data_IF_547713595429
#
_entry.id   IF_547713595429
#
_cell.length_a   1.000
_cell.length_b   1.000
_cell.length_c   1.000
_cell.angle_alpha   90.00
_cell.angle_beta   90.00
_cell.angle_gamma   90.00
#
_symmetry.space_group_name_H-M   'P 1'
#
loop_
_entity.id
_entity.type
_entity.pdbx_description
1 polymer ?
#
# COMPACT_ATOMS: atom_id res chain seq x y z
N UNK A 1 -15.86 11.46 16.02
CA UNK A 1 -16.26 12.25 14.86
C UNK A 1 -15.53 13.49 14.27
N UNK A 2 -14.94 14.20 15.07
CA UNK A 2 -14.28 15.64 13.87
C UNK A 2 -12.88 15.32 13.84
N UNK A 3 -12.23 14.28 14.03
CA UNK A 3 -10.58 14.09 14.25
C UNK A 3 -10.68 13.01 12.57
N UNK A 4 -11.54 12.35 12.93
CA UNK A 4 -11.56 11.14 11.55
C UNK A 4 -12.33 11.95 10.05
N UNK A 5 -13.02 13.60 10.09
CA UNK A 5 -13.77 14.08 9.13
C UNK A 5 -12.02 14.65 8.92
N UNK A 6 -11.45 15.37 9.50
CA UNK A 6 -10.02 16.31 9.54
C UNK A 6 -9.43 15.51 8.83
N UNK A 7 -8.75 13.98 9.60
CA UNK A 7 -7.79 13.04 8.38
C UNK A 7 -8.45 12.90 7.00
N UNK A 8 -9.59 13.06 7.21
CA UNK A 8 -9.80 12.66 5.88
C UNK A 8 -10.49 14.18 4.76
N UNK A 9 -10.00 15.18 5.10
CA UNK A 9 -10.54 16.35 4.31
C UNK A 9 -9.14 16.82 4.03
N UNK A 10 -9.75 17.77 2.68
CA UNK A 10 -8.45 17.96 1.81
C UNK A 10 -6.55 18.27 2.48
N UNK A 11 -6.77 18.80 3.52
CA UNK A 11 -5.37 19.51 4.33
C UNK A 11 -5.30 18.12 5.52
N UNK A 12 -6.19 17.10 5.89
CA UNK A 12 -4.98 16.09 6.68
C UNK A 12 -4.73 15.59 5.43
N UNK A 13 -5.68 14.90 4.35
CA UNK A 13 -5.18 14.37 3.22
C UNK A 13 -3.87 14.83 2.54
N UNK A 14 -3.45 16.52 2.73
CA UNK A 14 -2.64 17.04 1.77
C UNK A 14 -1.28 17.08 2.72
N UNK A 15 -1.15 17.11 3.93
CA UNK A 15 -0.35 16.95 5.12
C UNK A 15 0.15 15.67 5.45
N UNK A 16 -0.47 14.62 5.45
CA UNK A 16 -0.62 13.33 5.18
C UNK A 16 0.51 13.13 3.83
N UNK A 17 0.23 13.52 2.95
CA UNK A 17 0.74 13.03 1.44
C UNK A 17 2.64 13.90 2.02
N UNK A 18 2.13 14.97 2.27
CA UNK A 18 3.76 15.95 2.22
C UNK A 18 4.94 15.20 3.11
N UNK A 19 4.21 15.02 4.37
CA UNK A 19 5.16 14.01 5.41
C UNK A 19 5.58 12.48 4.65
N UNK A 20 5.03 12.18 3.90
CA UNK A 20 4.93 10.80 3.22
C UNK A 20 6.50 10.90 2.20
N UNK A 21 5.75 12.10 1.25
CA UNK A 21 6.64 11.79 0.26
C UNK A 21 7.84 12.85 0.60
N UNK A 22 8.10 13.44 1.92
CA UNK A 22 9.03 14.46 2.27
C UNK A 22 9.74 13.08 2.74
N UNK A 23 9.65 12.25 3.68
CA UNK A 23 9.75 11.06 3.64
C UNK A 23 10.62 9.99 2.88
N UNK A 24 10.06 9.40 2.11
CA UNK A 24 10.50 8.75 0.99
C UNK A 24 11.86 9.40 -0.17
N UNK A 25 11.38 10.41 -0.64
CA UNK A 25 12.70 11.41 -1.06
C UNK A 25 13.72 11.51 -0.22
N UNK A 26 13.26 11.99 1.29
CA UNK A 26 15.01 12.33 1.91
C UNK A 26 15.75 10.97 1.90
N UNK A 27 14.57 10.17 2.32
CA UNK A 27 15.59 8.48 2.41
C UNK A 27 16.06 8.36 0.94
N UNK A 28 15.42 7.98 0.26
CA UNK A 28 15.95 8.38 -1.16
C UNK A 28 17.49 8.93 -1.25
N UNK A 29 17.74 9.89 -0.74
CA UNK A 29 18.70 10.65 -0.64
C UNK A 29 19.89 10.04 -0.31
N UNK A 30 19.55 9.24 1.29
CA UNK A 30 20.99 8.45 1.53
C UNK A 30 21.11 7.23 1.14
N UNK A 31 20.52 7.16 0.07
CA UNK A 31 20.70 5.12 -0.70
C UNK A 31 20.73 5.41 -2.03
N UNK A 32 21.45 5.98 -3.00
CA UNK A 32 21.81 6.73 -3.83
C UNK A 32 20.57 6.53 -4.64
N UNK A 33 19.40 7.36 -4.65
CA UNK A 33 18.27 7.22 -5.11
C UNK A 33 17.63 6.49 -5.40
N UNK A 34 17.79 5.34 -4.42
CA UNK A 34 16.52 4.05 -4.10
C UNK A 34 15.21 4.41 -3.24
N UNK A 35 14.24 5.26 -3.76
CA UNK A 35 13.20 5.55 -2.29
C UNK A 35 12.33 4.49 -1.95
N UNK A 36 12.72 4.33 -0.42
CA UNK A 36 12.20 3.14 0.19
C UNK A 36 10.64 2.67 0.21
N UNK A 37 9.87 3.24 -0.48
CA UNK A 37 8.62 2.66 -0.75
C UNK A 37 7.78 4.31 -1.12
N UNK A 38 7.26 4.54 -2.28
CA UNK A 38 5.97 5.72 -2.44
C UNK A 38 4.90 5.16 -1.48
N UNK A 39 4.64 5.68 -0.49
CA UNK A 39 3.34 5.49 0.05
C UNK A 39 2.15 6.23 -0.44
N UNK A 40 3.06 7.69 -0.94
CA UNK A 40 2.17 9.02 -1.07
C UNK A 40 1.34 8.67 -1.88
N UNK A 41 0.87 8.12 -2.91
CA UNK A 41 0.39 7.66 -4.10
C UNK A 41 -0.64 7.03 -3.38
N UNK A 42 -0.42 5.74 -3.01
CA UNK A 42 -1.35 4.86 -2.39
C UNK A 42 -2.49 5.27 -1.57
N UNK A 43 -1.69 6.24 -0.79
CA UNK A 43 -2.49 7.10 0.22
C UNK A 43 -3.83 7.85 -0.15
N UNK A 44 -3.40 8.72 -1.27
CA UNK A 44 -4.13 9.67 -2.05
C UNK A 44 -5.55 8.88 -2.36
N UNK A 45 -4.54 7.68 -3.56
CA UNK A 45 -5.72 6.91 -4.17
C UNK A 45 -6.42 6.19 -3.84
N UNK A 46 -6.15 5.86 -2.06
CA UNK A 46 -7.28 4.80 -1.35
C UNK A 46 -7.89 6.02 -0.74
N UNK A 47 -8.18 7.37 -0.21
CA UNK A 47 -8.86 8.61 -0.38
C UNK A 47 -9.86 8.87 -1.01
N UNK A 48 -9.12 9.04 -2.69
CA UNK A 48 -10.19 8.98 -4.07
C UNK A 48 -10.86 8.15 -4.04
N UNK A 49 -11.04 6.88 -3.45
CA UNK A 49 -11.96 5.78 -4.30
C UNK A 49 -13.45 5.72 -3.16
N UNK A 50 -13.24 6.68 -1.91
CA UNK A 50 -14.55 6.91 -1.61
C UNK A 50 -15.18 8.43 -1.41
N UNK A 51 -14.55 8.84 -2.64
CA UNK A 51 -15.55 10.41 -2.95
C UNK A 51 -15.78 9.64 -4.43
N UNK A 52 -17.13 10.66 -4.71
CA UNK A 52 -17.58 10.63 -6.17
C UNK A 52 -16.37 11.86 -7.60
N UNK A 53 -15.92 11.22 -8.45
CA UNK A 53 -15.00 11.81 -9.13
C UNK A 53 -15.48 13.48 -9.30
N UNK A 54 -16.44 13.84 -9.16
CA UNK A 54 -16.87 15.62 -9.34
C UNK A 54 -16.25 16.56 -8.32
N UNK A 55 -15.80 15.38 -6.75
CA UNK A 55 -15.19 16.17 -5.23
C UNK A 55 -13.86 16.34 -5.49
N UNK A 56 -13.21 15.45 -6.65
CA UNK A 56 -11.39 14.90 -6.36
C UNK A 56 -11.11 16.35 -6.22
N UNK A 57 -11.62 17.34 -7.48
CA UNK A 57 -10.80 18.36 -7.39
C UNK A 57 -9.60 19.02 -6.19
N UNK A 58 -10.74 19.28 -4.89
CA UNK A 58 -9.73 19.94 -3.70
C UNK A 58 -8.75 18.73 -3.13
N UNK A 59 -8.70 17.73 -3.29
CA UNK A 59 -7.54 16.62 -2.68
C UNK A 59 -6.59 16.79 -3.71
N UNK A 60 -6.84 16.44 -5.12
CA UNK A 60 -5.68 16.78 -6.11
C UNK A 60 -4.76 17.91 -6.08
N UNK A 61 -5.56 18.93 -5.88
CA UNK A 61 -4.97 20.13 -6.04
C UNK A 61 -3.63 20.62 -4.57
N UNK A 62 -4.69 20.25 -3.46
CA UNK A 62 -3.85 20.11 -2.22
C UNK A 62 -2.99 19.17 -1.74
N UNK A 63 -3.12 18.08 -3.04
CA UNK A 63 -1.67 17.01 -2.71
C UNK A 63 -0.98 17.44 -4.12
N UNK A 64 -1.00 17.98 -5.08
CA UNK A 64 -0.32 18.55 -6.28
C UNK A 64 0.38 19.25 -5.48
N UNK A 65 0.16 20.76 -4.79
CA UNK A 65 0.77 21.49 -4.00
C UNK A 65 1.49 20.67 -2.71
N UNK A 66 1.37 20.19 -2.29
CA UNK A 66 2.24 18.87 -1.30
C UNK A 66 3.07 18.27 -2.06
N UNK A 67 3.23 17.51 -3.16
CA UNK A 67 3.86 16.85 -4.00
C UNK A 67 5.10 17.84 -4.76
N UNK A 68 4.45 18.86 -5.12
CA UNK A 68 5.46 20.24 -5.49
C UNK A 68 6.50 20.63 -4.15
N UNK A 69 5.69 20.77 -3.17
CA UNK A 69 7.05 21.47 -1.78
C UNK A 69 7.88 20.34 -1.71
N UNK A 70 6.95 19.31 -1.56
CA UNK A 70 7.86 17.74 -1.04
C UNK A 70 9.29 17.72 -2.08
N UNK A 71 9.50 17.91 -3.37
CA UNK A 71 10.51 17.55 -4.44
C UNK A 71 11.14 19.06 -4.62
N UNK A 72 10.88 20.20 -4.07
CA UNK A 72 11.19 21.37 -4.35
C UNK A 72 12.05 21.42 -3.04
N UNK A 73 11.60 20.95 -2.23
CA UNK A 73 12.27 21.44 -0.42
C UNK A 73 13.61 20.20 -0.18
N UNK A 74 13.25 18.60 -0.55
CA UNK A 74 13.44 17.82 -0.15
C UNK A 74 14.31 17.03 -1.08
N UNK A 75 13.70 17.31 -2.47
CA UNK A 75 13.80 15.94 -3.47
C UNK A 75 14.54 16.99 -4.71
N UNK A 76 14.47 17.09 -6.03
CA UNK A 76 14.90 17.35 -7.08
C UNK A 76 15.56 18.91 -7.11
N UNK A 77 13.94 19.32 -6.35
CA UNK A 77 14.20 20.98 -6.36
C UNK A 77 12.83 21.31 -7.27
N UNK A 78 13.12 23.16 -7.20
CA UNK A 78 11.86 23.75 -7.64
C UNK A 78 11.47 22.91 -9.24
N UNK A 79 12.52 23.41 -9.99
CA UNK A 79 12.61 23.20 -11.75
C UNK A 79 12.01 21.39 -11.97
N UNK A 80 11.90 20.21 -11.12
CA UNK A 80 11.20 19.09 -11.51
C UNK A 80 9.64 19.43 -10.61
N UNK A 81 10.11 20.46 -9.51
CA UNK A 81 8.34 20.39 -8.52
C UNK A 81 7.15 20.13 -9.20
N UNK A 82 6.95 20.68 -10.20
CA UNK A 82 5.75 20.95 -10.78
C UNK A 82 5.35 19.37 -11.95
N UNK A 83 6.18 19.37 -12.59
CA UNK A 83 5.98 18.20 -13.47
C UNK A 83 5.80 16.80 -12.76
N UNK A 84 7.15 16.60 -11.55
CA UNK A 84 6.48 15.12 -10.98
C UNK A 84 5.41 15.49 -9.96
N UNK A 85 5.16 16.68 -9.89
CA UNK A 85 3.68 16.74 -8.97
C UNK A 85 2.54 16.06 -9.71
N UNK A 86 2.51 16.81 -11.16
CA UNK A 86 1.62 16.34 -11.92
C UNK A 86 1.41 14.58 -12.72
N UNK A 87 2.75 14.18 -12.33
CA UNK A 87 3.20 12.60 -12.60
C UNK A 87 2.41 12.06 -11.38
N UNK A 88 2.94 12.60 -10.15
CA UNK A 88 2.09 11.44 -8.91
C UNK A 88 1.15 11.61 -8.32
N UNK A 89 0.41 12.86 -8.91
CA UNK A 89 -1.23 13.25 -8.71
C UNK A 89 -1.84 12.42 -10.34
N UNK A 90 -1.36 12.26 -11.23
CA UNK A 90 -2.19 11.47 -12.16
C UNK A 90 -2.17 10.31 -12.10
N UNK A 91 -0.95 9.44 -11.22
CA UNK A 91 -0.47 8.34 -11.02
C UNK A 91 -1.37 7.69 -10.17
N UNK A 92 -1.70 8.37 -8.68
CA UNK A 92 -2.80 8.23 -8.01
C UNK A 92 -3.67 8.41 -8.32
N UNK A 93 -4.82 9.61 -8.97
CA UNK A 93 -5.98 9.51 -9.87
C UNK A 93 -6.31 7.88 -10.91
N UNK A 94 -5.36 7.85 -11.62
CA UNK A 94 -5.49 6.54 -12.49
C UNK A 94 -5.58 5.15 -11.09
N UNK A 95 -4.93 5.26 -10.24
CA UNK A 95 -4.99 3.95 -9.77
C UNK A 95 -6.13 3.67 -8.67
N UNK A 96 -6.80 5.41 -8.36
CA UNK A 96 -8.14 5.08 -8.19
C UNK A 96 -9.16 4.54 -9.28
N UNK A 97 -8.86 5.45 -9.93
CA UNK A 97 -10.13 5.33 -11.62
C UNK A 97 -10.09 3.73 -12.05
N UNK A 98 -8.81 2.64 -12.03
CA UNK A 98 -8.84 1.26 -12.53
C UNK A 98 -8.85 0.80 -11.25
N UNK A 99 -9.10 1.01 -10.34
CA UNK A 99 -9.66 0.25 -9.39
C UNK A 99 -11.95 0.19 -9.29
N UNK A 100 -11.54 1.28 -8.97
CA UNK A 100 -12.85 2.32 -9.10
C UNK A 100 -13.73 0.87 -10.55
N UNK A 101 -13.21 0.95 -12.05
CA UNK A 101 -13.66 0.28 -12.44
C UNK A 101 -13.18 -1.22 -12.32
N UNK A 102 -12.25 -1.96 -12.15
CA UNK A 102 -12.09 -3.19 -11.81
C UNK A 102 -13.34 -3.87 -10.63
N UNK A 103 -13.34 -2.67 -9.71
CA UNK A 103 -14.17 -3.31 -8.38
C UNK A 103 -15.56 -3.52 -8.80
N UNK A 104 -16.19 -2.46 -9.75
CA UNK A 104 -17.49 -2.43 -10.34
C UNK A 104 -17.77 -3.52 -11.34
N UNK A 105 -16.56 -4.02 -12.25
CA UNK A 105 -16.80 -5.45 -13.54
C UNK A 105 -16.68 -6.74 -12.70
N UNK A 106 -15.56 -6.92 -12.14
CA UNK A 106 -15.55 -8.18 -11.28
C UNK A 106 -15.92 -8.34 -9.91
N UNK A 107 -16.09 -7.37 -8.78
CA UNK A 107 -15.74 -7.85 -7.24
C UNK A 107 -17.61 -7.95 -6.89
N UNK A 108 -18.18 -9.08 -6.31
CA UNK A 108 -17.38 -9.67 -5.43
C UNK A 108 -17.44 -11.43 -6.45
N UNK A 109 -18.01 -11.72 -7.45
CA UNK A 109 -17.84 -12.62 -8.00
C UNK A 109 -16.75 -13.57 -8.96
N UNK A 110 -16.03 -12.20 -9.47
CA UNK A 110 -14.83 -12.81 -10.38
C UNK A 110 -13.74 -12.37 -9.69
N UNK A 111 -12.75 -13.49 -8.31
CA UNK A 111 -12.29 -12.78 -7.74
C UNK A 111 -10.65 -12.95 -8.40
N UNK A 112 -10.78 -14.18 -9.44
CA UNK A 112 -8.93 -14.21 -10.10
C UNK A 112 -9.09 -12.78 -10.96
N UNK A 113 -10.23 -12.67 -11.91
CA UNK A 113 -9.97 -11.64 -12.91
C UNK A 113 -9.96 -10.40 -12.02
N UNK A 114 -10.43 -9.94 -10.51
CA UNK A 114 -10.45 -8.78 -10.09
C UNK A 114 -8.67 -8.40 -9.62
N UNK A 115 -7.99 -9.96 -8.94
CA UNK A 115 -6.66 -9.73 -8.62
C UNK A 115 -5.88 -9.49 -9.78
N UNK A 116 -5.84 -9.96 -10.80
CA UNK A 116 -4.97 -10.05 -12.02
C UNK A 116 -4.92 -8.59 -12.50
N UNK A 117 -6.23 -8.26 -12.52
CA UNK A 117 -6.58 -6.59 -13.07
C UNK A 117 -6.20 -5.66 -12.07
N UNK A 118 -6.35 -5.97 -10.94
CA UNK A 118 -5.35 -5.08 -10.03
C UNK A 118 -3.43 -5.26 -9.92
N UNK A 119 -3.24 -6.22 -10.09
CA UNK A 119 -1.94 -6.48 -10.44
C UNK A 119 -1.39 -5.90 -11.71
N UNK A 120 -2.13 -6.29 -12.87
CA UNK A 120 -1.97 -5.46 -14.07
C UNK A 120 -1.90 -4.27 -14.14
N UNK A 121 -2.96 -3.27 -13.90
CA UNK A 121 -3.76 -2.50 -14.25
C UNK A 121 -3.31 -1.29 -13.13
N UNK A 122 -2.62 -1.87 -11.88
CA UNK A 122 -2.57 -0.55 -10.95
C UNK A 122 -1.21 -1.10 -10.90
N UNK A 123 -0.85 -2.39 -10.41
CA UNK A 123 0.37 -2.11 -9.87
C UNK A 123 1.38 -2.21 -10.67
N UNK A 124 1.28 -2.85 -11.82
CA UNK A 124 2.47 -2.52 -13.08
C UNK A 124 1.78 -1.33 -14.15
N UNK A 125 0.90 -1.25 -14.83
CA UNK A 125 0.87 -0.44 -16.00
C UNK A 125 0.69 0.96 -15.07
N UNK A 126 0.15 1.31 -14.11
CA UNK A 126 0.16 2.60 -13.61
C UNK A 126 2.08 3.54 -13.60
N UNK A 127 2.55 2.52 -12.20
CA UNK A 127 4.00 2.51 -12.51
C UNK A 127 5.35 2.53 -13.48
N UNK A 128 4.33 1.72 -14.68
CA UNK A 128 5.24 1.99 -15.83
C UNK A 128 5.02 2.88 -16.62
N UNK A 129 3.51 4.06 -16.45
CA UNK A 129 3.74 5.13 -17.42
C UNK A 129 4.44 6.55 -16.58
N UNK A 130 3.62 6.22 -15.27
CA UNK A 130 4.20 7.34 -14.47
C UNK A 130 5.88 7.47 -14.32
N UNK A 131 6.32 5.85 -13.92
CA UNK A 131 7.81 5.82 -14.07
C UNK A 131 8.28 6.57 -15.26
N UNK A 132 8.07 6.09 -16.42
CA UNK A 132 8.39 6.69 -17.89
C UNK A 132 8.59 8.27 -17.98
N UNK A 133 7.20 8.55 -17.49
CA UNK A 133 7.44 10.34 -17.34
C UNK A 133 7.94 10.73 -16.55
N UNK A 134 8.41 10.42 -15.38
CA UNK A 134 9.66 10.67 -13.93
C UNK A 134 10.73 10.57 -14.90
N UNK A 135 11.00 9.70 -14.97
CA UNK A 135 12.34 9.23 -15.55
C UNK A 135 12.85 9.93 -16.47
N UNK A 136 11.83 10.37 -18.17
CA UNK A 136 12.29 11.35 -18.67
C UNK A 136 12.42 12.47 -18.23
N UNK A 137 11.78 13.26 -17.17
CA UNK A 137 11.48 14.79 -16.39
C UNK A 137 13.32 14.56 -16.03
N UNK A 138 13.27 13.54 -15.46
CA UNK A 138 14.74 13.32 -14.65
C UNK A 138 16.05 13.60 -15.48
N UNK A 139 15.76 12.84 -16.80
CA UNK A 139 16.59 12.96 -17.92
C UNK A 139 16.68 14.13 -18.06
N UNK A 140 15.40 14.88 -18.52
CA UNK A 140 15.89 16.17 -19.65
C UNK A 140 16.04 17.22 -18.76
N UNK A 141 15.96 17.62 -17.36
CA UNK A 141 15.75 18.50 -16.08
C UNK A 141 17.94 18.37 -15.85
N UNK A 142 18.05 17.04 -15.13
CA UNK A 142 19.75 16.85 -14.54
C UNK A 142 20.40 15.85 -15.45
N UNK A 143 20.28 15.75 -16.51
CA UNK A 143 21.18 14.27 -16.96
C UNK A 143 20.64 13.32 -16.35
N UNK A 144 19.93 12.76 -15.96
CA UNK A 144 19.96 11.77 -15.17
C UNK A 144 19.99 10.30 -15.97
N UNK A 145 20.52 9.29 -15.24
CA UNK A 145 20.67 7.72 -16.06
C UNK A 145 19.06 7.68 -15.62
N UNK A 146 18.23 7.12 -18.02
CA UNK A 146 17.21 6.77 -17.53
C UNK A 146 16.54 5.53 -17.39
N UNK A 147 17.51 4.70 -17.75
CA UNK A 147 17.02 2.96 -17.00
C UNK A 147 16.88 2.92 -15.52
N UNK A 148 17.97 3.59 -14.63
CA UNK A 148 17.78 3.70 -13.19
C UNK A 148 17.48 3.91 -13.32
N UNK A 149 16.76 4.98 -13.04
CA UNK A 149 15.46 6.05 -12.26
C UNK A 149 13.95 5.52 -12.91
N UNK A 150 14.44 4.90 -13.97
CA UNK A 150 12.82 4.14 -14.41
C UNK A 150 12.67 2.82 -13.85
N UNK A 151 13.83 2.23 -13.31
CA UNK A 151 13.92 1.30 -12.65
C UNK A 151 13.68 1.02 -11.26
N UNK A 152 14.09 2.07 -10.59
CA UNK A 152 13.93 2.65 -9.55
C UNK A 152 12.55 2.74 -8.75
N UNK A 153 11.93 3.85 -9.50
CA UNK A 153 10.33 4.34 -9.72
C UNK A 153 9.76 3.32 -9.78
N UNK A 154 9.82 2.49 -10.17
CA UNK A 154 8.85 1.23 -10.68
C UNK A 154 8.69 0.55 -9.67
N UNK A 155 9.67 -0.26 -8.75
CA UNK A 155 10.00 -0.98 -7.85
C UNK A 155 9.32 0.32 -6.45
N UNK A 156 9.77 0.99 -6.52
CA UNK A 156 8.93 1.84 -5.58
C UNK A 156 7.94 2.39 -5.53
N UNK A 157 7.47 2.05 -6.63
CA UNK A 157 5.73 3.30 -7.03
C UNK A 157 4.84 1.37 -7.05
N UNK A 158 5.51 0.83 -7.98
CA UNK A 158 4.80 -0.27 -7.77
C UNK A 158 4.34 -1.49 -6.35
N UNK A 159 5.39 -1.41 -5.52
CA UNK A 159 5.28 -1.58 -4.39
C UNK A 159 4.59 -0.90 -3.67
N UNK A 160 4.65 0.82 -3.10
CA UNK A 160 3.63 1.86 -2.39
C UNK A 160 1.98 0.84 -3.32
N UNK A 161 1.68 0.61 -4.12
CA UNK A 161 0.56 0.71 -4.90
C UNK A 161 0.12 -0.69 -4.20
N UNK A 162 0.64 -1.74 -4.48
CA UNK A 162 0.48 -3.08 -4.03
C UNK A 162 0.37 -3.80 -2.55
N UNK A 163 1.46 -2.94 -1.48
CA UNK A 163 1.16 -3.01 0.10
C UNK A 163 0.46 -2.12 0.36
N UNK A 164 0.61 -0.58 -0.02
CA UNK A 164 -0.42 0.48 0.89
C UNK A 164 -1.56 0.59 0.48
N UNK A 165 -1.73 0.73 -1.10
CA UNK A 165 -3.57 0.82 -0.91
C UNK A 165 -4.78 -0.26 -0.68
N UNK A 166 -4.53 -1.38 -0.39
CA UNK A 166 -5.44 -1.92 0.15
C UNK A 166 -5.57 -1.57 1.14
N UNK A 167 -4.63 -0.90 2.58
CA UNK A 167 -4.83 -0.46 3.76
C UNK A 167 -5.23 0.73 3.51
N UNK A 168 -4.80 1.91 3.04
CA UNK A 168 -5.77 3.03 3.04
C UNK A 168 -7.04 2.85 2.39
N UNK A 169 -7.59 2.11 1.27
CA UNK A 169 -9.07 1.90 1.05
C UNK A 169 -9.99 1.45 2.65
N UNK A 170 -8.93 0.64 3.30
CA UNK A 170 -9.81 0.26 4.62
C UNK A 170 -9.84 1.05 5.20
N UNK A 171 -8.57 2.02 5.75
CA UNK A 171 -8.91 3.29 6.80
C UNK A 171 -9.80 4.14 6.36
N UNK A 172 -9.80 4.34 5.31
CA UNK A 172 -10.91 5.73 4.71
C UNK A 172 -12.35 4.95 4.42
N UNK A 173 -12.52 3.92 4.50
CA UNK A 173 -14.07 3.36 4.22
C UNK A 173 -14.44 3.20 5.39
N UNK A 174 -13.35 2.97 6.51
CA UNK A 174 -14.13 2.78 8.00
C UNK A 174 -14.62 4.55 8.78
N UNK A 175 -13.21 5.36 8.10
CA UNK A 175 -13.16 6.36 8.30
C UNK A 175 -14.72 7.84 8.11
N UNK A 176 -14.71 7.28 6.47
CA UNK A 176 -15.92 7.59 6.06
C UNK A 176 -17.27 7.60 6.74
N UNK A 177 -17.19 5.88 7.04
CA UNK A 177 -18.55 5.78 7.97
C UNK A 177 -18.56 6.08 9.35
N UNK A 178 -17.38 7.11 9.89
CA UNK A 178 -17.45 7.62 11.39
C UNK A 178 -16.83 6.29 12.39
N UNK A 179 -16.33 4.64 11.86
CA UNK A 179 -16.08 3.98 12.47
C UNK A 179 -14.28 4.39 12.52
N UNK A 180 -13.86 3.82 14.03
CA UNK A 180 -12.30 3.37 13.68
C UNK A 180 -12.21 2.58 13.02
N UNK A 181 -10.66 2.74 12.58
CA UNK A 181 -10.13 1.85 11.67
C UNK A 181 -9.59 1.15 12.53
N UNK A 182 -9.05 1.01 14.13
CA UNK A 182 -8.95 0.19 14.59
C UNK A 182 -9.56 -1.05 14.90
N UNK A 183 -9.25 -2.29 15.34
CA UNK A 183 -10.16 -3.51 15.61
C UNK A 183 -11.26 -3.01 16.64
N UNK A 184 -12.29 -3.48 16.43
CA UNK A 184 -13.12 -3.50 17.81
C UNK A 184 -12.51 -4.69 18.92
N UNK A 185 -12.92 -4.09 20.01
CA UNK A 185 -12.42 -4.51 21.09
C UNK A 185 -12.43 -6.05 21.72
N UNK A 186 -13.08 -6.17 21.04
CA UNK A 186 -13.30 -7.61 20.82
C UNK A 186 -12.61 -8.48 20.44
N UNK A 187 -11.73 -8.34 19.37
CA UNK A 187 -10.72 -8.60 18.73
C UNK A 187 -9.55 -8.23 18.89
N UNK A 188 -9.01 -7.65 20.14
CA UNK A 188 -7.93 -6.99 20.23
C UNK A 188 -6.76 -8.20 20.73
N UNK A 189 -7.56 -9.52 21.82
CA UNK A 189 -6.80 -10.44 22.17
C UNK A 189 -5.93 -10.91 20.97
N UNK A 190 -7.06 -11.34 19.86
CA UNK A 190 -6.42 -11.54 18.85
C UNK A 190 -5.39 -11.01 17.61
N UNK A 191 -5.93 -9.73 17.59
CA UNK A 191 -4.97 -8.91 17.18
C UNK A 191 -3.87 -8.65 17.60
N UNK A 192 -3.90 -8.38 19.37
CA UNK A 192 -2.54 -8.61 19.47
C UNK A 192 -1.76 -9.85 19.56
N UNK A 193 -2.01 -10.96 19.61
CA UNK A 193 -1.56 -12.37 19.50
C UNK A 193 -0.65 -12.28 17.59
N UNK A 194 -1.80 -12.37 17.16
CA UNK A 194 -1.48 -12.42 15.67
C UNK A 194 0.01 -11.67 15.77
N UNK A 195 -0.67 -10.12 15.47
CA UNK A 195 0.42 -9.34 15.58
C UNK A 195 1.72 -9.35 16.47
N UNK A 196 1.12 -9.36 17.81
CA UNK A 196 2.62 -9.77 18.62
C UNK A 196 3.64 -10.79 18.20
N UNK A 197 2.89 -12.22 17.91
CA UNK A 197 3.54 -13.11 16.89
C UNK A 197 4.66 -12.90 15.79
N UNK A 198 3.68 -12.24 14.83
CA UNK A 198 4.69 -11.71 13.57
C UNK A 198 5.89 -10.58 13.55
N UNK A 199 5.68 -9.67 15.10
CA UNK A 199 6.69 -8.80 14.90
C UNK A 199 7.70 -9.73 15.62
N UNK A 200 7.22 -10.53 16.85
CA UNK A 200 9.01 -11.49 17.17
C UNK A 200 9.26 -12.29 16.13
N UNK A 201 8.44 -13.14 15.22
CA UNK A 201 9.46 -14.23 14.29
C UNK A 201 9.19 -13.11 13.23
N UNK A 202 9.17 -12.01 13.24
CA UNK A 202 10.14 -11.10 11.71
C UNK A 202 11.13 -10.49 12.62
N UNK A 203 11.55 -10.13 13.51
CA UNK A 203 12.88 -9.54 14.73
C UNK A 203 13.47 -10.50 14.79
N UNK A 204 13.15 -11.44 15.34
CA UNK A 204 14.05 -12.61 15.29
C UNK A 204 14.49 -13.09 13.84
N UNK A 205 13.94 -13.50 12.41
CA UNK A 205 14.40 -13.64 11.47
C UNK A 205 15.34 -12.59 11.29
N UNK A 206 15.16 -11.49 10.95
CA UNK A 206 16.00 -10.76 10.96
C UNK A 206 17.12 -10.01 11.83
N UNK A 207 17.50 -10.63 13.05
CA UNK A 207 18.35 -10.84 13.83
C UNK A 207 19.59 -11.82 13.90
N UNK A 208 18.64 -13.11 12.93
CA UNK A 208 19.96 -14.25 12.53
C UNK A 208 20.21 -13.97 11.05
N UNK A 209 21.40 -14.28 11.11
CA UNK A 209 22.32 -14.10 9.85
C UNK A 209 21.89 -15.68 9.16
N UNK A 210 20.48 -16.13 8.60
CA UNK A 210 20.19 -16.63 7.75
C UNK A 210 19.17 -16.72 6.91
N UNK A 211 19.53 -16.50 5.62
CA UNK A 211 18.67 -15.92 4.37
C UNK A 211 17.49 -17.11 4.47
N UNK A 212 17.87 -18.18 4.70
CA UNK A 212 16.20 -19.05 4.24
C UNK A 212 15.36 -18.77 5.23
N UNK A 213 15.70 -18.28 6.52
CA UNK A 213 14.81 -18.06 7.53
C UNK A 213 13.57 -16.90 7.03
N UNK A 214 13.97 -15.94 6.07
CA UNK A 214 13.06 -15.36 5.15
C UNK A 214 11.74 -16.16 4.96
N UNK A 215 11.80 -16.95 4.58
CA UNK A 215 10.34 -17.85 4.52
C UNK A 215 9.43 -17.77 5.66
N UNK A 216 9.84 -17.40 6.50
CA UNK A 216 8.99 -17.53 8.06
C UNK A 216 7.62 -16.22 7.85
N UNK A 217 8.71 -15.06 7.64
CA UNK A 217 7.52 -13.81 8.23
C UNK A 217 6.48 -13.96 6.42
N UNK A 218 7.14 -14.68 5.71
CA UNK A 218 6.11 -14.66 4.68
C UNK A 218 4.99 -15.65 4.65
N UNK A 219 5.87 -17.00 5.14
CA UNK A 219 3.99 -18.07 5.57
C UNK A 219 3.81 -17.69 6.53
N UNK A 220 3.67 -16.77 6.87
CA UNK A 220 3.06 -16.14 8.56
C UNK A 220 2.00 -15.54 7.45
N UNK A 221 2.04 -14.17 6.89
CA UNK A 221 1.03 -13.25 6.20
C UNK A 221 0.76 -14.38 5.08
N UNK A 222 0.97 -15.25 4.48
CA UNK A 222 0.25 -15.55 3.36
C UNK A 222 -0.80 -17.17 4.50
N UNK A 223 -0.30 -17.20 5.77
CA UNK A 223 -1.72 -18.05 6.43
C UNK A 223 -2.28 -17.36 7.69
N UNK A 224 -1.97 -15.98 7.22
CA UNK A 224 -2.61 -14.74 8.10
C UNK A 224 -3.42 -14.35 6.89
N UNK A 225 -3.71 -14.28 5.63
CA UNK A 225 -4.30 -13.82 4.59
C UNK A 225 -5.52 -14.93 4.78
N UNK A 226 -5.10 -16.31 4.36
CA UNK A 226 -6.28 -17.16 4.61
C UNK A 226 -7.11 -17.47 5.85
N UNK A 227 -6.58 -16.67 6.50
CA UNK A 227 -7.71 -17.02 8.43
C UNK A 227 -7.76 -15.61 9.19
N UNK A 228 -7.03 -14.90 8.61
CA UNK A 228 -7.38 -13.32 9.46
C UNK A 228 -8.10 -12.45 8.71
N UNK A 229 -8.95 -11.54 9.43
CA UNK A 229 -9.86 -10.65 8.62
C UNK A 229 -8.93 -8.92 7.74
N UNK A 230 -9.55 -8.88 7.21
CA UNK A 230 -8.61 -7.89 6.07
C UNK A 230 -7.98 -6.74 7.35
N UNK A 231 -8.15 -6.44 8.46
CA UNK A 231 -7.95 -5.26 9.48
C UNK A 231 -6.39 -6.02 10.16
N UNK A 232 -6.32 -6.95 9.45
CA UNK A 232 -5.25 -7.49 10.63
C UNK A 232 -4.00 -7.63 10.05
N UNK A 233 -4.56 -7.97 8.68
CA UNK A 233 -4.09 -8.57 7.32
C UNK A 233 -2.94 -6.95 6.72
N UNK A 234 -3.57 -6.14 6.81
CA UNK A 234 -3.54 -4.65 6.33
C UNK A 234 -2.15 -3.96 7.19
N UNK A 235 -1.74 -4.69 8.25
CA UNK A 235 -0.86 -4.27 8.95
C UNK A 235 0.20 -4.89 9.11
N UNK A 236 0.03 -6.67 8.35
CA UNK A 236 1.63 -7.04 8.11
C UNK A 236 2.68 -6.59 7.40
N UNK A 237 2.24 -5.80 5.88
CA UNK A 237 3.03 -5.53 5.26
C UNK A 237 3.98 -4.61 5.74
N UNK A 238 3.25 -3.46 6.37
CA UNK A 238 3.36 -2.48 7.08
C UNK A 238 4.41 -2.37 7.88
N UNK A 239 4.52 -3.46 8.93
CA UNK A 239 5.40 -3.83 9.93
C UNK A 239 6.14 -4.54 9.48
N UNK A 240 6.65 -5.77 8.38
CA UNK A 240 7.52 -5.94 7.83
C UNK A 240 8.72 -5.09 7.17
N UNK A 241 8.01 -3.93 6.53
CA UNK A 241 8.52 -2.69 6.18
C UNK A 241 9.57 -2.12 7.31
N UNK A 242 8.32 -1.73 8.04
CA UNK A 242 8.75 -0.81 8.97
C UNK A 242 10.10 -1.98 9.88
N UNK A 243 9.82 -3.36 10.22
CA UNK A 243 10.90 -3.77 11.05
C UNK A 243 12.01 -3.99 10.23
N UNK A 244 11.78 -5.17 9.13
CA UNK A 244 12.76 -5.51 8.14
C UNK A 244 13.73 -4.35 7.24
N UNK A 245 13.13 -3.41 6.94
CA UNK A 245 13.73 -2.21 6.20
C UNK A 245 14.28 -1.53 6.90
N UNK A 246 14.21 -1.38 8.43
CA UNK A 246 14.69 -0.42 9.53
C UNK A 246 16.19 -1.38 9.91
N UNK A 247 15.94 -2.76 9.82
CA UNK A 247 17.24 -3.57 10.34
C UNK A 247 18.13 -4.05 9.67
N UNK A 248 17.50 -3.91 7.86
CA UNK A 248 18.33 -4.15 6.46
C UNK A 248 19.40 -3.06 6.97
N UNK A 249 18.37 -1.72 6.64
CA UNK A 249 19.31 -0.28 6.99
C UNK A 249 20.14 -0.41 7.77
N UNK A 250 19.96 -0.31 8.95
CA UNK A 250 21.21 -0.10 10.33
C UNK A 250 22.22 -1.53 9.80
N UNK A 251 22.07 -2.23 8.79
CA UNK A 251 23.07 -3.45 8.73
C UNK A 251 23.00 -4.73 9.31
N UNK A 252 21.88 -4.61 10.14
CA UNK A 252 21.77 -5.91 10.74
C UNK A 252 20.49 -6.97 9.61
N UNK A 253 20.38 -8.57 10.50
CA UNK A 253 19.90 -9.42 9.24
C UNK A 253 20.14 -9.69 7.78
N UNK A 254 19.84 -10.73 7.88
CA UNK A 254 20.46 -11.58 6.36
C UNK A 254 19.93 -11.03 5.26
N UNK A 255 19.38 -9.84 4.83
CA UNK A 255 19.89 -9.12 3.22
C UNK A 255 20.65 -7.91 3.70
N UNK A 256 21.08 -7.67 4.99
CA UNK A 256 22.28 -6.82 4.97
C UNK A 256 23.49 -7.49 5.28
N UNK A 257 23.75 -8.83 5.47
CA UNK A 257 24.86 -9.57 5.04
C UNK A 257 25.04 -9.91 3.38
N UNK A 258 24.06 -9.24 2.44
CA UNK A 258 24.54 -9.55 1.02
C UNK A 258 25.96 -8.52 0.70
N UNK A 259 26.65 -9.04 -0.25
CA UNK A 259 27.82 -8.19 -0.65
C UNK A 259 26.94 -7.45 -1.58
N UNK A 260 25.77 -6.81 -1.55
CA UNK A 260 25.55 -5.81 -2.80
C UNK A 260 25.46 -4.47 -1.73
N UNK A 261 24.91 -3.33 -2.89
CA UNK A 261 25.42 -1.98 -2.41
C UNK A 261 24.32 -1.96 -1.37
N UNK A 262 23.89 -0.65 -0.87
CA UNK A 262 23.01 -0.61 0.54
C UNK A 262 21.46 -0.38 -0.89
N UNK A 263 21.87 0.21 -1.97
CA UNK A 263 20.70 0.24 -2.39
C UNK A 263 20.18 -0.67 -2.88
N UNK A 264 20.57 -1.76 -3.54
CA UNK A 264 20.55 -3.14 -3.65
C UNK A 264 19.68 -3.93 -3.04
N UNK A 265 20.30 -3.89 -1.64
CA UNK A 265 19.94 -4.77 -0.47
C UNK A 265 18.29 -4.30 -0.16
N UNK A 266 18.23 -3.16 -0.45
CA UNK A 266 16.75 -2.47 -0.31
C UNK A 266 15.79 -2.32 -1.59
N UNK A 267 16.07 -2.59 -2.49
CA UNK A 267 15.22 -2.96 -3.56
C UNK A 267 15.09 -5.01 -3.21
N UNK A 268 16.34 -5.73 -3.31
CA UNK A 268 15.70 -6.91 -2.64
C UNK A 268 14.76 -6.99 -1.74
N UNK A 269 15.19 -5.98 -0.58
CA UNK A 269 13.74 -6.04 0.31
C UNK A 269 12.91 -5.75 -0.44
N UNK A 270 12.55 -4.77 -1.00
CA UNK A 270 11.42 -4.22 -1.71
C UNK A 270 10.77 -5.35 -2.13
N UNK A 271 11.50 -5.98 -3.14
CA UNK A 271 10.64 -7.14 -3.67
C UNK A 271 10.54 -8.25 -3.11
N UNK A 272 10.96 -8.83 -1.97
CA UNK A 272 10.49 -9.56 -0.72
C UNK A 272 9.46 -9.41 -0.13
N UNK A 273 9.07 -7.72 0.41
CA UNK A 273 7.76 -7.70 0.37
C UNK A 273 6.54 -7.50 -0.52
N UNK A 274 7.32 -6.93 -1.83
CA UNK A 274 6.14 -7.13 -3.07
C UNK A 274 5.44 -8.87 -2.98
N UNK A 275 6.47 -9.70 -3.50
CA UNK A 275 5.89 -11.31 -3.48
C UNK A 275 5.45 -11.59 -2.54
N UNK A 276 5.79 -11.32 -1.08
CA UNK A 276 4.61 -11.60 0.08
C UNK A 276 3.50 -10.70 -0.01
N UNK A 277 3.51 -9.65 -0.32
CA UNK A 277 1.50 -9.28 -0.64
C UNK A 277 1.34 -9.96 -2.12
N UNK A 278 2.10 -9.63 -2.88
CA UNK A 278 1.40 -10.64 -4.26
C UNK A 278 0.69 -11.99 -3.94
N UNK A 279 1.54 -13.18 -3.11
CA UNK A 279 1.45 -14.11 -2.79
C UNK A 279 -0.12 -14.14 -1.67
N UNK A 280 -0.03 -13.26 -1.01
CA UNK A 280 -1.18 -13.24 0.29
C UNK A 280 -2.61 -12.31 -0.09
N UNK A 281 -2.55 -11.82 -1.35
CA UNK A 281 -3.79 -10.80 -1.25
C UNK A 281 -4.61 -11.95 -2.05
N UNK A 282 -4.59 -12.63 -2.85
CA UNK A 282 -5.52 -13.38 -3.80
C UNK A 282 -6.10 -14.45 -2.73
N UNK A 283 -5.44 -14.60 -1.70
CA UNK A 283 -6.05 -15.59 -0.25
C UNK A 283 -6.80 -14.50 0.63
N UNK A 284 -6.64 -12.95 0.54
CA UNK A 284 -7.26 -12.25 1.05
C UNK A 284 -8.79 -11.88 0.66
N UNK A 285 -8.88 -12.22 -0.77
CA UNK A 285 -9.88 -11.60 -1.83
C UNK A 285 -11.17 -13.21 -1.62
N UNK A 286 -10.10 -14.04 -1.69
CA UNK A 286 -10.99 -15.13 -1.67
C UNK A 286 -11.65 -15.54 -0.21
N UNK A 287 -10.89 -15.11 0.53
CA UNK A 287 -11.49 -15.35 1.73
C UNK A 287 -12.35 -14.46 2.38
N UNK A 288 -12.26 -13.24 1.90
CA UNK A 288 -13.61 -11.90 1.76
C UNK A 288 -14.55 -12.04 0.56
N UNK A 289 -14.41 -12.64 0.23
CA UNK A 289 -15.77 -13.39 -0.83
C UNK A 289 -16.63 -14.34 -0.10
N UNK A 290 -15.60 -15.61 0.69
CA UNK A 290 -16.48 -16.77 1.59
C UNK A 290 -17.21 -16.20 1.98
N UNK A 291 -16.63 -15.29 3.21
CA UNK A 291 -16.92 -14.27 4.36
C UNK A 291 -18.23 -13.30 3.71
N UNK A 292 -18.49 -12.97 2.59
CA UNK A 292 -19.76 -12.54 2.22
C UNK A 292 -21.19 -13.75 1.88
N UNK A 293 -20.44 -14.62 1.19
CA UNK A 293 -21.53 -15.51 0.86
C UNK A 293 -21.91 -16.13 1.96
N UNK A 294 -21.27 -16.54 3.58
CA UNK A 294 -21.32 -17.49 4.45
C UNK A 294 -22.55 -16.39 5.13
N UNK A 295 -22.37 -14.52 5.16
CA UNK A 295 -23.31 -13.77 5.12
C UNK A 295 -24.82 -13.76 4.62
N UNK A 296 -24.70 -13.94 3.50
CA UNK A 296 -26.10 -14.00 2.56
C UNK A 296 -26.73 -15.46 2.92
N UNK A 297 -25.96 -16.73 2.82
CA UNK A 297 -26.58 -17.57 3.51
C UNK A 297 -27.19 -17.40 4.60
N UNK A 298 -26.63 -17.18 5.72
CA UNK A 298 -27.18 -16.93 7.44
C UNK A 298 -28.95 -16.02 7.06
N UNK A 299 -28.53 -15.02 6.43
CA UNK A 299 -29.32 -14.22 5.79
C UNK A 299 -31.05 -14.96 5.31
N UNK A 300 -30.55 -15.50 4.36
CA UNK A 300 -31.77 -16.60 3.53
C UNK A 300 -32.45 -17.29 4.71
N UNK A 301 -31.56 -17.67 5.54
CA UNK A 301 -31.88 -19.15 6.24
C UNK A 301 -32.92 -18.50 7.32
N UNK A 302 -32.28 -17.51 7.65
CA UNK A 302 -33.29 -16.50 8.77
C UNK A 302 -34.50 -15.72 7.97
N UNK A 303 -34.59 -15.67 6.94
CA UNK A 303 -35.64 -15.40 6.39
C UNK A 303 -36.47 -16.53 5.93
N UNK A 304 -35.83 -17.88 5.94
CA UNK A 304 -36.63 -18.73 5.81
C UNK A 304 -37.48 -19.32 6.90
N UNK A 305 -36.13 -19.25 7.79
CA UNK A 305 -37.25 -19.37 9.40
C UNK A 305 -38.17 -18.57 9.76
N UNK A 306 -38.40 -16.98 9.74
CA UNK A 306 -39.45 -16.26 9.72
C UNK A 306 -40.70 -16.52 9.22
N UNK A 307 -40.55 -17.12 8.01
CA UNK A 307 -41.70 -17.29 6.98
C UNK A 307 -42.04 -19.33 7.35
N UNK A 308 -41.74 -19.57 7.83
CA UNK A 308 -42.30 -20.86 8.51
C UNK A 308 -43.51 -20.19 9.82
N UNK A 309 -44.60 -21.17 9.04
CA UNK A 309 -45.78 -21.02 9.68
C UNK A 309 -45.56 -22.01 11.13
N UNK A 310 -46.27 -21.46 12.41
CA UNK A 310 -46.03 -21.94 13.29
C UNK A 310 -47.39 -23.07 13.52
N UNK A 311 -47.43 -24.48 13.44
CA UNK A 311 -47.87 -25.28 13.18
C UNK A 311 -47.84 -25.77 14.63
#
# INVERSE_FOLDING_TARGET
>A
MRIARLLASPAGVSSTYLALAASSVTFARFTGGVAMVWIASAMLAGRLLHLPEHRWGPWLVSSAVASALATGLWGYGWAAALPLAVINISEAASAAIIWRRIAKAFWPHETLEWVASFYIGIVLTVPLLSGAAGAFTAWVIYGQPVVENFTRWIIGHSLGLLACLPVFHFIYSRLGRGRSFLPPREMFPQTTLVVGAFVLITVAVFSLDMRPLLVFPLIYVVVCAATQPSAILALLPVLLMLIGGSMTFSGGGPIAAMDWSMGDRLQFFQLYVAVTVLTALPLQCERAKRVLEMRKMRERIAELESRRPVT
#
